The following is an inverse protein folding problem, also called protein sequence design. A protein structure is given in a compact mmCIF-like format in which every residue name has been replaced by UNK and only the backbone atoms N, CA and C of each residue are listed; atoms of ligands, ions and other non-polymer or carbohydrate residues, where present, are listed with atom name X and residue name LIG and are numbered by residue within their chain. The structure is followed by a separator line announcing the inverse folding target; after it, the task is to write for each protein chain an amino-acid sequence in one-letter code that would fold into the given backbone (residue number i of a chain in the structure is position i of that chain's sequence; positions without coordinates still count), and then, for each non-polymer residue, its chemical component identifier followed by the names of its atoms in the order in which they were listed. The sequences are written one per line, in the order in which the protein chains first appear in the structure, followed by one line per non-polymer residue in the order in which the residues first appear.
data_IF_039344174101
#
_entry.id   IF_039344174101
#
_cell.length_a   1.000
_cell.length_b   1.000
_cell.length_c   1.000
_cell.angle_alpha   90.00
_cell.angle_beta   90.00
_cell.angle_gamma   90.00
#
_symmetry.space_group_name_H-M   'P 1'
#
loop_
_entity.id
_entity.type
_entity.pdbx_description
1 polymer ?
#
# COMPACT_ATOMS: atom_id res chain seq x y z
N UNK A 1 6.41 18.94 -14.82
CA UNK A 1 6.79 19.03 -13.52
C UNK A 1 7.96 20.41 -13.48
N UNK A 2 7.09 20.77 -12.49
CA UNK A 2 7.76 22.52 -11.94
C UNK A 2 9.39 21.83 -11.77
N UNK A 3 9.81 22.63 -11.70
CA UNK A 3 11.39 22.37 -11.41
C UNK A 3 11.87 23.19 -9.67
N UNK A 4 12.61 22.79 -9.19
CA UNK A 4 12.76 23.41 -7.92
C UNK A 4 13.54 24.65 -7.64
N UNK A 5 14.75 24.18 -8.80
CA UNK A 5 15.48 24.88 -8.98
C UNK A 5 15.68 26.55 -8.94
N UNK A 6 14.42 26.23 -10.63
CA UNK A 6 14.09 27.26 -11.50
C UNK A 6 12.90 27.80 -10.37
N UNK A 7 12.23 27.44 -9.59
CA UNK A 7 11.31 28.06 -8.65
C UNK A 7 12.53 29.24 -8.02
N UNK A 8 13.24 28.73 -6.83
CA UNK A 8 14.27 29.43 -6.15
C UNK A 8 15.05 30.51 -6.75
N UNK A 9 15.61 30.35 -8.45
CA UNK A 9 16.24 31.41 -9.79
C UNK A 9 14.96 32.23 -9.36
N UNK A 10 13.67 32.26 -9.32
CA UNK A 10 12.64 32.79 -9.65
C UNK A 10 12.37 33.62 -8.65
N UNK A 11 12.70 32.95 -7.50
CA UNK A 11 12.56 33.58 -5.78
C UNK A 11 13.22 34.55 -5.95
N UNK A 12 14.26 34.57 -6.28
CA UNK A 12 15.36 35.33 -5.98
C UNK A 12 15.32 36.64 -6.50
N UNK A 13 15.46 36.62 -7.72
CA UNK A 13 15.53 37.42 -8.67
C UNK A 13 13.98 38.02 -9.03
N UNK A 14 13.08 37.28 -9.01
CA UNK A 14 11.63 38.10 -9.16
C UNK A 14 10.81 37.85 -7.96
N UNK A 15 11.09 37.49 -6.95
CA UNK A 15 10.60 37.50 -5.30
C UNK A 15 9.57 39.11 -5.21
N UNK A 16 10.38 39.92 -5.84
CA UNK A 16 9.74 41.66 -4.94
C UNK A 16 8.72 41.21 -6.16
N UNK A 17 8.20 40.70 -6.96
CA UNK A 17 6.87 40.86 -7.68
C UNK A 17 6.35 39.56 -7.26
N UNK A 18 7.19 38.52 -6.91
CA UNK A 18 6.22 37.07 -6.93
C UNK A 18 6.42 36.11 -7.87
N UNK A 19 6.48 36.19 -9.01
CA UNK A 19 7.27 35.65 -10.09
C UNK A 19 7.28 33.86 -9.70
N UNK A 20 7.73 33.48 -8.84
CA UNK A 20 7.88 31.94 -8.45
C UNK A 20 6.81 31.45 -8.25
N UNK A 21 5.82 32.70 -7.47
CA UNK A 21 3.78 32.21 -7.07
C UNK A 21 3.38 31.94 -8.38
N UNK A 22 3.17 32.45 -9.01
CA UNK A 22 3.19 32.50 -10.73
C UNK A 22 3.48 31.02 -11.84
N UNK A 23 4.90 31.21 -11.48
CA UNK A 23 4.72 29.69 -11.84
C UNK A 23 4.64 28.35 -11.37
N UNK A 24 4.50 28.56 -9.52
CA UNK A 24 4.00 27.26 -8.92
C UNK A 24 2.58 27.47 -9.30
N UNK A 25 1.82 27.94 -9.98
CA UNK A 25 0.55 28.07 -9.92
C UNK A 25 -0.38 28.58 -9.08
N UNK A 26 0.14 29.33 -8.43
CA UNK A 26 -0.54 29.97 -7.22
C UNK A 26 -0.63 31.64 -7.37
N UNK A 27 -1.82 31.74 -7.97
CA UNK A 27 -1.92 33.42 -8.94
C UNK A 27 -2.42 34.06 -7.99
N UNK A 28 -3.44 34.00 -7.22
CA UNK A 28 -3.83 34.15 -5.96
C UNK A 28 -2.54 35.04 -5.17
N UNK A 29 -1.95 34.35 -5.35
CA UNK A 29 -0.71 34.25 -3.82
C UNK A 29 0.06 35.80 -4.88
N UNK A 30 0.69 35.25 -6.21
CA UNK A 30 1.52 36.35 -7.11
C UNK A 30 0.62 37.66 -7.34
N UNK A 31 -0.95 37.78 -7.02
CA UNK A 31 -1.32 38.98 -7.04
C UNK A 31 -1.07 39.99 -6.01
N UNK A 32 -1.00 39.34 -5.46
CA UNK A 32 -0.65 39.76 -3.78
C UNK A 32 0.59 40.38 -3.64
N UNK A 33 1.60 39.75 -4.01
CA UNK A 33 2.88 39.66 -4.21
C UNK A 33 3.00 41.09 -5.29
N UNK A 34 2.32 41.35 -6.13
CA UNK A 34 2.10 42.77 -7.07
C UNK A 34 1.61 44.05 -6.71
N UNK A 35 0.86 44.02 -5.85
CA UNK A 35 0.17 44.78 -5.20
C UNK A 35 0.99 45.45 -3.75
N UNK A 36 1.63 44.91 -3.43
CA UNK A 36 2.99 45.07 -2.27
C UNK A 36 3.61 45.32 -2.45
N UNK A 37 4.23 46.18 -3.28
CA UNK A 37 5.80 45.63 -3.50
C UNK A 37 6.85 45.96 -2.54
N UNK A 38 7.97 46.00 -2.46
CA UNK A 38 8.81 46.37 -1.15
C UNK A 38 8.93 45.51 -0.16
N UNK A 39 7.79 45.24 0.65
CA UNK A 39 8.28 44.20 1.66
C UNK A 39 8.40 42.64 1.46
N UNK A 40 8.01 42.64 0.23
CA UNK A 40 7.95 41.29 -0.73
C UNK A 40 9.40 40.90 -0.70
N UNK A 41 10.29 41.54 -0.63
CA UNK A 41 11.85 41.52 -1.49
C UNK A 41 12.59 40.33 -0.44
N UNK A 42 12.28 40.78 0.92
CA UNK A 42 12.92 39.53 2.07
C UNK A 42 12.31 38.01 1.89
N UNK A 43 10.92 38.29 1.43
CA UNK A 43 10.45 37.31 1.74
C UNK A 43 10.70 36.24 -0.01
N UNK A 44 10.82 36.98 -0.80
CA UNK A 44 11.08 36.11 -1.97
C UNK A 44 12.47 35.62 -1.60
N UNK A 45 13.90 36.49 -1.28
CA UNK A 45 15.17 35.70 -1.14
C UNK A 45 14.63 34.26 0.34
N UNK A 46 14.18 34.23 1.32
CA UNK A 46 13.81 33.37 2.00
C UNK A 46 12.93 32.38 1.55
N UNK A 47 11.88 32.69 0.52
CA UNK A 47 11.27 31.29 -0.40
C UNK A 47 12.62 30.77 -1.20
N UNK A 48 13.48 31.22 -1.37
CA UNK A 48 14.48 30.49 -2.50
C UNK A 48 15.57 29.87 -1.28
N UNK A 49 15.79 30.90 -0.15
CA UNK A 49 16.51 29.56 0.60
C UNK A 49 15.77 28.42 0.94
N UNK A 50 14.38 28.46 1.03
CA UNK A 50 13.56 27.46 1.44
C UNK A 50 13.40 26.86 0.66
N UNK A 51 13.18 26.83 -0.66
CA UNK A 51 13.31 25.92 -2.08
C UNK A 51 14.77 25.17 -2.45
N UNK A 52 16.07 26.21 -2.14
CA UNK A 52 17.02 25.40 -1.86
C UNK A 52 17.16 24.28 -0.37
N UNK A 53 16.52 24.62 0.25
CA UNK A 53 16.87 23.35 1.47
C UNK A 53 15.41 22.60 1.34
N UNK A 54 14.83 22.73 0.61
CA UNK A 54 13.52 21.48 0.61
C UNK A 54 14.17 20.59 -0.03
N UNK A 55 14.01 19.13 0.22
CA UNK A 55 14.02 18.20 -0.82
C UNK A 55 12.93 18.05 -2.29
N UNK A 56 13.75 16.95 -2.94
CA UNK A 56 12.91 17.46 -4.14
C UNK A 56 11.66 16.69 -4.33
N UNK A 57 11.18 15.09 -3.60
CA UNK A 57 10.03 14.95 -3.40
C UNK A 57 9.34 15.73 -2.33
N UNK A 58 9.28 16.23 -1.47
CA UNK A 58 8.60 17.23 -0.74
C UNK A 58 8.42 18.30 -1.56
N UNK A 59 8.97 18.72 -2.64
CA UNK A 59 8.86 20.11 -3.54
C UNK A 59 7.48 19.40 -4.44
N UNK A 60 7.80 18.25 -4.84
CA UNK A 60 7.07 17.41 -6.12
C UNK A 60 5.65 17.42 -5.26
N UNK A 61 5.48 16.83 -4.29
CA UNK A 61 4.60 16.67 -3.16
C UNK A 61 3.59 17.94 -3.35
N UNK A 62 4.14 18.84 -2.73
CA UNK A 62 3.62 20.23 -2.57
C UNK A 62 3.04 21.32 -3.71
N UNK A 63 3.82 21.16 -4.98
CA UNK A 63 3.90 22.26 -5.93
C UNK A 63 3.39 21.15 -7.09
N UNK A 64 3.88 19.89 -7.16
CA UNK A 64 3.22 18.81 -8.49
C UNK A 64 2.30 18.55 -8.06
N UNK A 65 1.47 18.26 -6.83
CA UNK A 65 -0.04 17.34 -6.82
C UNK A 65 -0.23 17.01 -7.61
N UNK A 66 -1.19 17.36 -8.52
CA UNK A 66 -1.77 16.86 -9.51
C UNK A 66 -0.82 16.50 -10.69
N UNK A 67 0.59 16.27 -10.68
CA UNK A 67 1.38 15.15 -11.82
C UNK A 67 1.42 14.09 -11.29
N UNK A 68 2.19 14.30 -9.98
CA UNK A 68 2.36 12.93 -8.59
C UNK A 68 1.06 12.24 -8.95
N UNK A 69 -0.13 12.82 -8.54
CA UNK A 69 -1.23 12.01 -8.31
C UNK A 69 -1.44 11.35 -9.78
N UNK A 70 -1.61 12.05 -10.96
CA UNK A 70 -1.33 11.57 -12.58
C UNK A 70 -1.00 10.27 -12.59
N UNK A 71 0.39 10.82 -12.71
CA UNK A 71 1.19 9.65 -12.46
C UNK A 71 1.36 8.81 -11.48
N UNK A 72 0.95 8.61 -10.57
CA UNK A 72 0.58 7.74 -9.36
C UNK A 72 -0.54 6.81 -9.99
N UNK A 73 -1.68 7.60 -10.52
CA UNK A 73 -3.36 6.78 -10.68
C UNK A 73 -2.59 6.13 -12.11
N UNK A 74 -2.02 6.57 -12.99
CA UNK A 74 -1.74 5.64 -14.36
C UNK A 74 -0.60 4.58 -13.98
N UNK A 75 0.28 4.48 -13.00
CA UNK A 75 1.11 3.44 -12.49
C UNK A 75 -0.05 2.16 -11.68
N UNK A 76 -0.68 2.76 -11.19
CA UNK A 76 -1.69 1.78 -10.69
C UNK A 76 -2.80 1.22 -11.58
N UNK A 77 -2.58 2.10 -12.50
CA UNK A 77 -4.03 1.45 -13.27
C UNK A 77 -3.23 0.63 -14.81
N UNK A 78 -2.23 0.85 -15.18
CA UNK A 78 -1.14 -0.03 -15.90
C UNK A 78 -0.65 -1.16 -15.34
N UNK A 79 -0.57 -1.43 -14.15
CA UNK A 79 -0.62 -2.37 -12.89
C UNK A 79 -1.54 -3.06 -12.79
N UNK A 80 -2.65 -2.43 -12.92
CA UNK A 80 -3.58 -3.49 -12.18
C UNK A 80 -4.42 -4.51 -13.99
N UNK A 81 -4.18 -3.49 -15.05
CA UNK A 81 -4.14 -3.98 -16.31
C UNK A 81 -3.42 -5.53 -16.57
N UNK A 82 -2.11 -5.80 -15.91
CA UNK A 82 -0.94 -6.53 -15.89
C UNK A 82 -1.33 -7.47 -15.15
N UNK A 83 -1.98 -7.20 -13.94
CA UNK A 83 -2.53 -8.08 -13.54
C UNK A 83 -3.52 -8.99 -13.90
N UNK A 84 -4.33 -8.16 -14.18
CA UNK A 84 -5.78 -8.73 -14.63
C UNK A 84 -5.61 -9.74 -15.95
N UNK A 85 -4.52 -9.27 -17.01
CA UNK A 85 -3.77 -10.28 -18.25
C UNK A 85 -3.23 -11.48 -17.78
N UNK A 86 -2.17 -11.06 -16.70
CA UNK A 86 -1.69 -12.36 -16.02
C UNK A 86 -3.01 -13.64 -15.37
N UNK A 87 -3.89 -13.06 -14.64
CA UNK A 87 -5.26 -13.56 -13.89
C UNK A 87 -5.63 -14.37 -14.85
N UNK A 88 -6.39 -13.36 -15.74
CA UNK A 88 -6.72 -14.36 -17.09
C UNK A 88 -6.09 -15.24 -17.85
N UNK A 89 -4.77 -15.31 -18.41
CA UNK A 89 -3.86 -16.45 -19.15
C UNK A 89 -3.51 -17.30 -18.03
N UNK A 90 -3.68 -17.02 -16.37
CA UNK A 90 -3.67 -17.98 -15.81
C UNK A 90 -4.68 -18.94 -15.71
N UNK A 91 -5.56 -18.88 -15.30
CA UNK A 91 -7.33 -18.97 -15.35
C UNK A 91 -7.34 -19.91 -16.42
N UNK A 92 -6.95 -19.69 -17.70
CA UNK A 92 -7.02 -19.72 -19.48
C UNK A 92 -5.90 -21.19 -19.55
N UNK A 93 -4.43 -21.32 -18.59
CA UNK A 93 -4.05 -22.14 -18.37
C UNK A 93 -4.74 -23.81 -17.73
N UNK A 94 -4.83 -23.23 -16.29
CA UNK A 94 -5.80 -24.05 -15.56
C UNK A 94 -6.98 -24.93 -16.42
N UNK A 95 -7.49 -23.97 -17.05
CA UNK A 95 -8.66 -24.52 -17.67
C UNK A 95 -8.38 -25.56 -19.38
N UNK A 96 -7.31 -25.29 -19.92
CA UNK A 96 -6.26 -25.60 -20.46
C UNK A 96 -5.94 -27.11 -20.55
N UNK A 97 -5.24 -27.46 -18.58
CA UNK A 97 -5.00 -28.15 -18.43
C UNK A 97 -5.89 -29.02 -17.82
N UNK A 98 -7.17 -28.64 -17.52
CA UNK A 98 -7.98 -29.71 -16.67
C UNK A 98 -8.68 -30.59 -18.07
N UNK A 99 -8.89 -30.27 -19.47
CA UNK A 99 -8.94 -30.82 -20.58
C UNK A 99 -8.20 -31.75 -20.89
N UNK A 100 -6.72 -31.45 -20.90
CA UNK A 100 -6.02 -32.40 -21.14
C UNK A 100 -5.95 -33.50 -20.38
N UNK A 101 -6.46 -33.57 -18.84
CA UNK A 101 -6.88 -34.65 -18.04
C UNK A 101 -7.77 -35.61 -18.51
N UNK A 102 -8.56 -34.82 -19.19
CA UNK A 102 -10.28 -35.48 -19.28
C UNK A 102 -10.34 -36.25 -20.89
N UNK A 103 -8.70 -36.43 -21.42
CA UNK A 103 -8.57 -36.82 -22.61
C UNK A 103 -7.87 -37.77 -22.05
N UNK A 104 -6.68 -38.28 -21.22
CA UNK A 104 -6.33 -39.42 -20.93
C UNK A 104 -7.07 -40.09 -20.21
N UNK A 105 -8.32 -40.14 -19.50
CA UNK A 105 -8.67 -41.10 -18.78
C UNK A 105 -9.71 -41.85 -20.03
N UNK A 106 -10.24 -41.60 -20.98
CA UNK A 106 -10.68 -41.81 -21.95
C UNK A 106 -9.95 -43.17 -22.98
N UNK A 107 -8.68 -42.46 -23.14
CA UNK A 107 -7.90 -43.22 -23.37
C UNK A 107 -7.17 -44.73 -22.52
N UNK A 108 -7.24 -44.29 -21.09
CA UNK A 108 -6.73 -45.10 -20.42
C UNK A 108 -7.77 -45.97 -20.38
N UNK A 109 -9.28 -46.04 -19.98
CA UNK A 109 -10.04 -46.95 -20.23
C UNK A 109 -9.91 -47.52 -21.41
N UNK A 110 -9.53 -47.41 -22.69
CA UNK A 110 -9.46 -48.33 -23.89
C UNK A 110 -8.29 -48.92 -23.71
N UNK A 111 -7.34 -48.95 -22.79
CA UNK A 111 -6.35 -49.96 -22.91
C UNK A 111 -6.31 -50.79 -21.39
N UNK A 112 -7.23 -50.92 -20.33
CA UNK A 112 -7.86 -51.40 -19.31
C UNK A 112 -8.67 -52.60 -20.05
N UNK A 113 -9.39 -52.66 -21.17
CA UNK A 113 -10.05 -53.32 -21.36
C UNK A 113 -9.15 -54.87 -22.40
N UNK A 114 -7.89 -54.61 -22.66
CA UNK A 114 -7.25 -55.45 -22.84
C UNK A 114 -6.37 -56.27 -22.48
N UNK A 115 -6.28 -55.84 -20.94
CA UNK A 115 -5.39 -56.47 -19.71
C UNK A 115 -6.28 -57.65 -18.46
N UNK A 116 -7.59 -57.94 -18.83
CA UNK A 116 -8.16 -58.79 -17.82
C UNK A 116 -7.93 -59.88 -18.07
N UNK A 117 -6.75 -60.75 -18.67
CA UNK A 117 -6.28 -61.73 -18.32
C UNK A 117 -4.64 -62.26 -18.47
N UNK A 118 -4.14 -61.85 -17.54
CA UNK A 118 -3.12 -62.25 -16.59
C UNK A 118 -3.23 -62.07 -14.99
N UNK A 119 -3.86 -63.48 -14.37
CA UNK A 119 -3.50 -63.86 -12.72
C UNK A 119 -2.43 -63.08 -12.15
N UNK A 120 -2.62 -62.98 -10.75
CA UNK A 120 -1.51 -62.86 -10.01
C UNK A 120 -0.87 -61.87 -8.85
N UNK A 121 -0.67 -62.36 -7.91
CA UNK A 121 -0.40 -61.35 -6.78
C UNK A 121 -0.79 -60.14 -5.81
N UNK A 122 -1.07 -60.25 -4.68
CA UNK A 122 -1.24 -59.40 -3.46
C UNK A 122 0.31 -58.46 -3.45
N UNK A 123 0.13 -57.70 -3.04
CA UNK A 123 1.01 -57.12 -2.28
C UNK A 123 0.32 -55.91 -1.21
N UNK A 124 0.67 -55.90 -0.15
CA UNK A 124 0.49 -55.02 0.98
C UNK A 124 1.79 -54.09 0.71
N UNK A 125 1.28 -53.03 0.85
CA UNK A 125 2.26 -51.97 0.92
C UNK A 125 1.52 -50.95 2.40
N UNK A 126 2.40 -50.61 3.15
CA UNK A 126 1.98 -49.73 4.23
C UNK A 126 1.08 -48.28 3.63
N UNK A 127 -0.02 -47.82 4.11
CA UNK A 127 -0.40 -46.52 3.52
C UNK A 127 0.23 -45.66 4.97
N UNK A 128 1.23 -45.15 3.69
CA UNK A 128 1.80 -43.81 4.90
C UNK A 128 0.77 -42.58 4.53
N UNK A 129 -0.46 -42.65 5.14
CA UNK A 129 -1.23 -41.62 5.46
C UNK A 129 -0.38 -40.21 5.77
N UNK A 130 -0.65 -39.82 4.64
CA UNK A 130 0.18 -38.28 4.85
C UNK A 130 -0.86 -37.28 5.63
N UNK A 131 -0.39 -36.75 6.66
CA UNK A 131 -1.00 -36.16 7.74
C UNK A 131 -1.31 -35.18 6.57
N UNK A 132 -2.58 -34.83 7.28
CA UNK A 132 -3.62 -33.71 6.30
C UNK A 132 -2.83 -32.48 7.33
N UNK A 133 -1.91 -31.67 6.93
CA UNK A 133 -1.63 -30.60 7.26
C UNK A 133 -2.84 -29.69 6.74
N UNK A 134 -3.38 -29.07 7.73
CA UNK A 134 -4.68 -27.98 7.55
C UNK A 134 -4.26 -27.24 6.04
N UNK A 135 -4.79 -27.64 5.50
CA UNK A 135 -5.18 -26.87 4.24
C UNK A 135 -5.40 -25.80 4.38
N UNK A 136 -4.48 -24.93 4.86
CA UNK A 136 -5.47 -23.27 4.72
C UNK A 136 -6.32 -23.14 3.33
N UNK A 137 -7.47 -22.41 3.67
CA UNK A 137 -8.11 -22.40 1.97
C UNK A 137 -7.20 -21.92 1.33
N UNK A 138 -6.92 -22.13 -0.09
CA UNK A 138 -6.01 -21.65 -1.18
C UNK A 138 -6.30 -20.42 -1.38
N UNK A 139 -5.62 -19.20 -0.87
CA UNK A 139 -5.56 -17.96 -1.49
C UNK A 139 -5.40 -17.89 -2.86
N UNK A 140 -5.67 -17.60 -3.75
CA UNK A 140 -5.39 -17.67 -5.09
C UNK A 140 -4.77 -16.15 -5.42
N UNK A 141 -4.86 -15.77 -4.36
CA UNK A 141 -4.30 -14.07 -5.28
C UNK A 141 -2.55 -14.36 -4.30
N UNK A 142 -2.44 -15.05 -3.48
CA UNK A 142 -1.16 -15.11 -3.00
C UNK A 142 -0.22 -16.17 -3.72
N UNK A 143 -1.17 -17.40 -4.31
CA UNK A 143 -0.08 -18.29 -5.08
C UNK A 143 0.15 -17.43 -6.69
N UNK A 144 -0.54 -16.49 -6.98
CA UNK A 144 -0.62 -15.27 -8.19
C UNK A 144 0.61 -14.31 -7.78
N UNK A 145 0.70 -13.51 -6.29
CA UNK A 145 1.63 -13.01 -5.95
C UNK A 145 3.12 -13.55 -6.66
N UNK A 146 3.57 -14.93 -6.04
CA UNK A 146 4.36 -15.70 -5.97
C UNK A 146 4.64 -16.46 -7.47
N UNK A 147 4.17 -16.79 -8.22
CA UNK A 147 4.36 -16.84 -9.55
C UNK A 147 4.70 -15.44 -10.21
N UNK A 148 3.99 -14.07 -10.31
CA UNK A 148 4.48 -12.77 -10.32
C UNK A 148 5.87 -11.85 -9.96
N UNK A 149 6.15 -12.64 -8.97
CA UNK A 149 7.43 -12.40 -8.34
C UNK A 149 8.30 -13.05 -8.98
N UNK A 150 8.08 -14.11 -9.48
CA UNK A 150 9.08 -15.07 -10.09
C UNK A 150 9.23 -15.07 -11.65
N UNK A 151 8.47 -14.00 -12.13
CA UNK A 151 8.25 -13.15 -13.11
C UNK A 151 9.22 -12.09 -12.89
N UNK A 152 9.58 -11.68 -12.38
CA UNK A 152 9.89 -10.13 -12.08
C UNK A 152 9.15 -9.25 -12.13
N UNK A 153 7.80 -9.48 -12.03
CA UNK A 153 7.07 -8.35 -12.56
C UNK A 153 6.27 -8.41 -10.73
N UNK A 154 7.13 -7.18 -10.30
CA UNK A 154 6.95 -6.94 -8.53
C UNK A 154 6.17 -6.57 -8.61
N UNK A 155 5.58 -5.04 -9.59
CA UNK A 155 4.77 -4.61 -9.00
C UNK A 155 3.10 -5.33 -9.22
N UNK A 156 2.98 -6.29 -10.32
CA UNK A 156 2.39 -6.94 -10.55
C UNK A 156 1.72 -8.30 -9.12
N UNK A 157 3.20 -8.41 -8.81
CA UNK A 157 3.37 -9.50 -7.07
C UNK A 157 2.64 -9.10 -6.11
N UNK A 158 3.22 -7.01 -5.40
CA UNK A 158 2.59 -6.16 -4.18
C UNK A 158 1.10 -6.43 -4.66
N UNK A 159 0.26 -6.25 -5.82
CA UNK A 159 -1.13 -5.85 -6.23
C UNK A 159 -1.37 -7.23 -5.42
N UNK A 160 -1.08 -8.31 -5.74
CA UNK A 160 -1.43 -9.91 -5.50
C UNK A 160 -1.62 -10.43 -4.25
N UNK A 161 -0.19 -9.63 -3.82
CA UNK A 161 -0.08 -9.89 -2.53
C UNK A 161 -1.19 -8.69 -1.45
N UNK A 162 -1.10 -7.82 -1.64
CA UNK A 162 -2.46 -6.90 -1.14
C UNK A 162 -3.82 -7.68 -1.51
N UNK A 163 -4.32 -7.94 -2.28
CA UNK A 163 -5.71 -9.35 -2.72
C UNK A 163 -5.30 -10.20 -1.21
N UNK A 164 -4.43 -10.49 -1.49
CA UNK A 164 -4.30 -11.99 -0.64
C UNK A 164 -4.83 -11.13 0.86
N UNK A 165 -3.78 -10.19 1.23
CA UNK A 165 -3.95 -9.72 2.87
C UNK A 165 -5.19 -8.98 3.28
N UNK A 166 -5.97 -8.83 2.23
CA UNK A 166 -7.98 -8.76 2.26
C UNK A 166 -8.71 -9.67 2.79
N UNK A 167 -7.97 -11.38 2.25
CA UNK A 167 -8.11 -12.17 3.15
C UNK A 167 -7.70 -12.99 4.27
N UNK A 168 -6.46 -13.17 4.37
CA UNK A 168 -6.03 -13.35 5.39
C UNK A 168 -4.73 -12.09 5.91
N UNK A 169 -5.31 -11.37 6.67
CA UNK A 169 -4.05 -10.01 6.74
C UNK A 169 -3.43 -10.05 8.06
N UNK A 170 -2.90 -11.40 8.42
CA UNK A 170 -2.28 -11.86 9.36
C UNK A 170 -1.39 -12.99 8.47
N UNK A 171 -1.50 -13.61 6.99
CA UNK A 171 -0.27 -14.32 6.88
C UNK A 171 0.92 -13.86 6.66
N UNK A 172 2.00 -14.49 7.85
CA UNK A 172 3.35 -14.16 7.58
C UNK A 172 4.33 -14.40 6.11
N UNK A 173 3.84 -15.34 5.69
CA UNK A 173 4.19 -15.21 4.35
C UNK A 173 3.72 -14.95 3.38
N UNK A 174 3.18 -13.85 3.33
CA UNK A 174 2.61 -12.77 2.50
C UNK A 174 3.09 -11.61 2.54
N UNK A 175 3.59 -11.31 3.85
CA UNK A 175 3.92 -10.37 4.53
C UNK A 175 5.12 -10.15 4.04
N UNK A 176 5.88 -11.48 4.49
CA UNK A 176 7.36 -11.60 4.15
C UNK A 176 7.75 -11.04 2.63
N UNK A 177 6.97 -12.28 1.75
CA UNK A 177 7.12 -11.67 0.51
C UNK A 177 7.04 -10.74 -0.47
N UNK A 178 5.56 -9.57 0.17
CA UNK A 178 5.11 -7.98 0.09
C UNK A 178 6.53 -7.16 0.53
N UNK A 179 7.13 -7.45 1.70
CA UNK A 179 8.28 -6.92 2.28
C UNK A 179 9.85 -7.55 0.86
N UNK A 180 9.74 -8.68 0.31
CA UNK A 180 11.05 -8.85 -0.15
C UNK A 180 10.81 -8.16 -1.82
N UNK A 181 9.40 -7.94 -2.15
CA UNK A 181 9.12 -7.34 -3.15
C UNK A 181 8.90 -5.61 -3.69
N UNK A 182 8.80 -4.89 -1.94
CA UNK A 182 8.88 -3.54 -1.81
C UNK A 182 10.45 -3.42 -1.36
N UNK A 183 11.18 -3.88 -1.06
CA UNK A 183 12.57 -4.32 -1.42
C UNK A 183 13.27 -4.14 -2.91
N UNK A 184 12.65 -5.15 -3.67
CA UNK A 184 13.50 -4.85 -4.78
C UNK A 184 12.63 -3.86 -5.88
N UNK A 185 11.47 -3.22 -5.24
CA UNK A 185 11.15 -1.84 -6.39
C UNK A 185 11.09 -0.61 -5.21
N UNK A 186 12.40 -0.97 -4.12
CA UNK A 186 13.49 0.14 -4.09
C UNK A 186 12.42 1.20 -2.71
N UNK A 187 11.22 0.48 -2.34
CA UNK A 187 10.34 1.30 -1.45
C UNK A 187 10.59 0.83 0.13
N UNK A 188 11.83 1.22 1.04
CA UNK A 188 12.52 0.34 1.82
C UNK A 188 11.09 1.26 2.88
N UNK A 189 10.33 1.99 3.34
CA UNK A 189 9.37 2.23 4.36
C UNK A 189 8.55 0.77 3.71
N UNK A 190 7.56 0.69 2.80
CA UNK A 190 6.85 -0.44 2.97
C UNK A 190 7.47 -1.58 3.39
N UNK A 191 8.60 -1.89 2.86
CA UNK A 191 9.32 -3.41 3.17
C UNK A 191 9.65 -3.35 4.58
N UNK A 192 10.07 -2.32 5.53
CA UNK A 192 9.97 -2.50 6.67
C UNK A 192 9.16 -2.51 7.46
N UNK A 193 7.92 -1.78 7.04
CA UNK A 193 6.14 -1.90 7.54
C UNK A 193 6.02 -3.89 7.36
N UNK A 194 6.64 -4.24 6.45
CA UNK A 194 5.43 -5.70 6.34
C UNK A 194 6.81 -6.09 6.81
N UNK A 195 7.92 -6.34 6.98
CA UNK A 195 8.77 -6.78 7.97
C UNK A 195 8.39 -6.74 9.50
N UNK A 196 7.94 -5.56 9.94
CA UNK A 196 7.68 -5.64 11.23
C UNK A 196 6.09 -6.54 11.32
N UNK A 197 5.12 -6.23 10.42
CA UNK A 197 4.11 -6.91 10.24
C UNK A 197 4.61 -8.46 10.48
N UNK A 198 5.54 -9.13 9.83
CA UNK A 198 5.94 -10.59 9.37
C UNK A 198 6.35 -11.09 11.08
N UNK A 199 7.03 -10.00 11.52
CA UNK A 199 7.90 -10.34 13.01
C UNK A 199 6.55 -10.24 13.74
N UNK A 200 5.84 -9.04 14.22
CA UNK A 200 4.71 -9.09 15.14
C UNK A 200 3.71 -10.57 14.65
N UNK A 201 3.75 -10.87 13.68
CA UNK A 201 2.63 -12.46 13.22
C UNK A 201 3.62 -13.84 13.56
N UNK A 202 4.90 -13.77 14.27
CA UNK A 202 5.38 -14.52 14.52
C UNK A 202 6.94 -15.52 13.83
N UNK A 203 6.88 -14.08 12.78
CA UNK A 203 8.70 -14.53 12.01
C UNK A 203 9.72 -14.75 12.72
N UNK A 204 10.50 -16.05 12.91
CA UNK A 204 11.54 -15.40 13.79
C UNK A 204 12.79 -16.23 13.26
N UNK A 205 12.94 -16.10 11.68
CA UNK A 205 13.70 -16.59 11.28
C UNK A 205 15.06 -14.81 10.33
N UNK A 206 15.65 -15.01 11.57
CA UNK A 206 16.26 -13.41 11.45
C UNK A 206 17.50 -13.36 10.84
N UNK A 207 18.31 -14.88 10.69
CA UNK A 207 19.10 -15.19 9.80
C UNK A 207 18.87 -14.82 8.53
N UNK A 208 17.83 -15.51 8.03
CA UNK A 208 17.16 -15.17 6.44
C UNK A 208 16.79 -13.53 5.96
N UNK A 209 16.57 -12.69 7.22
CA UNK A 209 16.41 -11.52 6.90
C UNK A 209 17.83 -10.49 6.97
N UNK A 210 18.66 -10.73 7.78
CA UNK A 210 20.12 -10.70 7.31
C UNK A 210 20.71 -11.04 6.22
N UNK A 211 20.29 -11.96 5.37
CA UNK A 211 20.82 -12.49 4.60
C UNK A 211 20.28 -12.49 2.85
N UNK A 212 19.10 -12.73 2.92
CA UNK A 212 18.00 -12.58 1.67
C UNK A 212 18.47 -11.63 0.35
N UNK A 213 18.26 -12.09 -0.32
CA UNK A 213 19.26 -11.13 -1.48
C UNK A 213 17.71 -10.19 -1.81
N UNK A 214 16.88 -10.40 -1.84
CA UNK A 214 15.71 -9.43 -2.27
C UNK A 214 15.64 -8.35 -1.10
N UNK A 215 16.44 -8.82 0.18
CA UNK A 215 16.50 -7.64 1.35
C UNK A 215 17.92 -6.56 0.95
N UNK A 216 18.35 -7.15 -0.20
CA UNK A 216 19.80 -6.33 -0.23
C UNK A 216 19.58 -4.63 0.25
N UNK A 217 18.68 -3.96 -0.61
CA UNK A 217 18.74 -2.76 -0.63
C UNK A 217 18.04 -2.12 0.71
N UNK A 218 17.19 -2.95 1.35
CA UNK A 218 16.91 -2.91 2.90
C UNK A 218 17.80 -2.08 3.73
N UNK A 219 19.40 -3.39 3.88
CA UNK A 219 20.28 -3.63 4.46
C UNK A 219 21.28 -2.63 4.42
N UNK A 220 21.01 -1.65 2.99
CA UNK A 220 22.01 -0.33 2.75
C UNK A 220 21.47 0.55 3.68
N UNK A 221 20.18 0.50 3.71
CA UNK A 221 19.53 1.97 4.27
C UNK A 221 19.62 1.94 5.69
N UNK A 222 19.79 3.41 5.78
CA UNK A 222 20.64 3.89 7.23
C UNK A 222 19.72 3.36 8.45
N UNK A 223 17.88 3.50 7.94
CA UNK A 223 16.95 2.96 9.32
C UNK A 223 17.20 1.33 9.38
N UNK A 224 17.78 0.56 8.56
CA UNK A 224 17.67 -0.88 8.48
C UNK A 224 18.52 -1.26 10.04
N UNK A 225 19.71 -0.56 10.58
CA UNK A 225 20.38 -0.78 11.45
C UNK A 225 19.88 -0.74 12.68
N UNK A 226 19.06 0.30 12.56
CA UNK A 226 17.93 1.36 13.81
C UNK A 226 16.55 -0.29 14.28
N UNK A 227 15.70 -0.70 12.78
CA UNK A 227 15.14 -1.51 12.60
C UNK A 227 15.97 -3.30 13.45
N UNK A 228 17.28 -3.33 12.98
CA UNK A 228 17.61 -4.60 13.61
C UNK A 228 17.77 -4.08 15.52
N UNK A 229 17.82 -3.18 15.63
CA UNK A 229 18.22 -2.76 17.09
C UNK A 229 16.87 -2.97 18.15
N UNK A 230 15.81 -2.92 17.67
CA UNK A 230 14.60 -2.45 17.74
C UNK A 230 14.18 -4.22 17.42
N UNK A 231 14.69 -5.02 17.59
CA UNK A 231 14.16 -6.53 17.49
C UNK A 231 13.58 -6.29 16.04
N UNK A 232 13.48 -6.04 14.90
CA UNK A 232 13.00 -6.35 13.77
C UNK A 232 11.59 -5.52 13.88
N UNK A 233 11.22 -4.45 14.86
CA UNK A 233 10.12 -3.95 15.01
C UNK A 233 10.40 -2.48 14.69
N UNK A 234 9.70 -1.69 14.20
CA UNK A 234 8.81 -0.54 14.09
C UNK A 234 8.70 0.37 15.34
N UNK A 235 8.17 -0.13 16.02
CA UNK A 235 7.52 -0.11 16.99
C UNK A 235 7.57 -1.20 18.02
N UNK A 236 8.74 -1.06 19.04
CA UNK A 236 8.32 -2.26 19.71
C UNK A 236 7.46 -2.87 20.70
N UNK A 237 7.05 -1.62 21.15
CA UNK A 237 5.75 -1.72 22.33
C UNK A 237 4.69 -1.22 21.65
N UNK A 238 4.05 -1.30 20.56
CA UNK A 238 3.24 -1.31 19.35
C UNK A 238 2.48 -2.58 19.33
N UNK A 239 1.15 -2.44 19.83
CA UNK A 239 0.11 -3.89 19.95
C UNK A 239 -0.15 -3.53 18.93
N UNK A 240 -0.21 -5.12 18.83
CA UNK A 240 -0.04 -5.96 17.01
C UNK A 240 -1.47 -4.69 16.36
N UNK A 241 -1.75 -4.37 15.36
CA UNK A 241 -2.79 -3.54 14.96
C UNK A 241 -4.06 -4.53 14.53
N UNK A 242 -4.80 -4.39 15.11
CA UNK A 242 -6.02 -5.15 14.19
C UNK A 242 -6.15 -4.88 12.62
N UNK A 243 -6.41 -5.60 12.04
CA UNK A 243 -6.56 -5.47 10.46
C UNK A 243 -7.95 -4.53 10.35
N UNK A 244 -7.73 -3.64 10.64
CA UNK A 244 -8.54 -2.06 9.58
C UNK A 244 -7.64 -0.60 10.20
N UNK A 245 -7.37 -0.31 8.86
CA UNK A 245 -6.92 1.00 8.46
C UNK A 245 -5.60 1.21 7.74
N UNK A 246 -5.88 0.65 6.19
CA UNK A 246 -4.84 1.49 5.24
C UNK A 246 -5.05 2.85 4.86
N UNK A 247 -6.37 3.52 5.09
CA UNK A 247 -6.93 4.84 4.89
C UNK A 247 -6.84 6.11 4.95
N UNK A 248 -6.27 6.01 6.70
CA UNK A 248 -6.50 6.75 7.87
C UNK A 248 -4.59 7.47 8.36
N UNK A 249 -3.86 7.42 7.43
CA UNK A 249 -2.81 7.78 7.70
C UNK A 249 -2.27 9.54 7.61
N UNK A 250 -3.28 10.11 7.46
CA UNK A 250 -3.50 11.99 7.30
C UNK A 250 -3.84 12.32 8.84
N UNK A 251 -4.56 12.07 9.52
CA UNK A 251 -5.38 12.22 10.85
C UNK A 251 -4.62 11.78 12.20
N UNK A 252 -3.34 11.87 12.56
CA UNK A 252 -3.20 12.10 14.09
C UNK A 252 -2.40 13.66 14.86
N UNK A 253 -3.63 14.23 15.41
CA UNK A 253 -2.95 14.52 16.66
C UNK A 253 -3.06 13.78 17.81
N UNK A 254 -2.32 14.46 19.20
CA UNK A 254 -2.44 13.52 19.99
C UNK A 254 -3.17 13.27 20.81
N UNK A 255 -2.94 11.98 21.86
CA UNK A 255 -4.48 11.44 22.25
C UNK A 255 -4.08 12.10 23.90
N UNK A 256 -5.90 12.16 24.53
CA UNK A 256 -6.04 12.63 25.56
C UNK A 256 -7.16 11.35 25.71
N UNK A 257 -6.81 10.47 26.63
CA UNK A 257 -7.47 9.58 27.46
C UNK A 257 -9.14 9.34 27.72
N UNK A 258 -9.40 8.39 28.26
CA UNK A 258 -10.42 7.50 28.70
C UNK A 258 -11.96 7.51 28.45
N UNK A 259 -12.34 6.41 28.61
CA UNK A 259 -13.34 5.04 29.06
C UNK A 259 -14.65 5.77 28.72
N UNK A 260 -15.41 5.49 27.88
CA UNK A 260 -16.68 4.50 27.93
C UNK A 260 -18.05 4.11 26.71
N UNK A 261 -18.76 3.74 26.75
CA UNK A 261 -19.40 2.70 25.64
C UNK A 261 -19.59 2.80 24.62
N UNK A 262 -19.68 1.84 23.74
CA UNK A 262 -20.31 2.26 22.11
C UNK A 262 -21.40 3.07 22.03
N UNK A 263 -21.67 4.30 21.62
CA UNK A 263 -22.62 4.83 20.53
C UNK A 263 -22.26 5.64 19.75
N UNK A 264 -20.70 6.02 19.46
CA UNK A 264 -20.27 6.70 18.50
C UNK A 264 -20.39 6.94 17.07
N UNK A 265 -21.43 5.60 17.04
CA UNK A 265 -21.84 5.29 15.14
C UNK A 265 -22.86 6.56 14.65
N UNK A 266 -23.62 6.52 15.88
CA UNK A 266 -24.95 6.83 16.07
C UNK A 266 -24.72 8.66 15.88
N UNK A 267 -24.23 8.89 16.79
CA UNK A 267 -23.46 10.44 17.12
C UNK A 267 -22.77 11.44 15.93
N UNK A 268 -21.89 10.22 15.15
CA UNK A 268 -21.28 10.60 13.51
C UNK A 268 -22.40 10.55 12.32
N UNK A 269 -23.42 10.17 12.91
CA UNK A 269 -24.42 10.17 11.48
C UNK A 269 -25.47 11.33 11.62
N UNK A 270 -25.62 11.24 13.02
CA UNK A 270 -26.61 12.43 13.48
C UNK A 270 -25.53 13.59 13.12
N UNK A 271 -24.57 14.20 13.17
CA UNK A 271 -23.25 15.18 13.04
C UNK A 271 -23.22 15.42 11.51
N UNK A 272 -23.16 14.34 10.79
CA UNK A 272 -23.12 14.22 9.05
C UNK A 272 -24.22 14.70 8.66
N UNK A 273 -25.18 14.30 9.17
CA UNK A 273 -26.75 14.45 8.82
C UNK A 273 -27.51 16.43 9.53
N UNK A 274 -26.84 17.04 10.08
CA UNK A 274 -26.45 18.13 10.71
C UNK A 274 -25.52 19.18 9.78
N UNK A 275 -24.64 18.38 9.11
CA UNK A 275 -23.82 19.07 8.52
C UNK A 275 -24.32 19.12 6.58
N UNK A 276 -24.99 18.16 6.19
CA UNK A 276 -25.87 18.06 4.97
C UNK A 276 -27.12 19.28 5.11
N UNK A 277 -27.58 19.40 6.30
CA UNK A 277 -29.29 20.36 6.84
C UNK A 277 -28.04 21.52 6.17
N UNK A 278 -26.97 21.75 6.99
CA UNK A 278 -26.20 22.93 6.38
C UNK A 278 -26.16 23.31 5.17
N UNK A 279 -25.83 22.78 4.93
CA UNK A 279 -24.58 22.59 3.10
C UNK A 279 -25.88 22.95 2.22
N UNK A 280 -27.31 22.11 2.61
CA UNK A 280 -28.41 22.66 1.90
C UNK A 280 -29.52 23.84 1.71
N UNK A 281 -28.46 24.61 2.94
CA UNK A 281 -29.40 26.18 3.33
C UNK A 281 -30.34 25.76 4.38
N UNK A 282 -30.68 24.43 4.75
CA UNK A 282 -31.86 24.66 5.49
C UNK A 282 -31.86 24.55 7.21
N UNK A 283 -30.69 24.95 7.85
CA UNK A 283 -29.99 25.51 9.06
C UNK A 283 -29.26 26.19 9.12
N UNK A 284 -29.62 27.87 9.39
CA UNK A 284 -28.86 28.81 9.66
C UNK A 284 -27.10 28.09 10.69
N UNK A 285 -25.77 29.00 10.80
CA UNK A 285 -25.37 28.80 11.17
C UNK A 285 -25.39 28.58 12.78
N UNK A 286 -26.09 29.26 13.07
CA UNK A 286 -26.21 29.86 14.63
C UNK A 286 -27.09 28.27 15.10
N UNK A 287 -27.95 27.84 14.26
CA UNK A 287 -28.65 26.61 15.06
C UNK A 287 -28.08 25.30 14.58
N UNK A 288 -27.26 25.32 13.53
CA UNK A 288 -26.32 24.92 13.44
C UNK A 288 -25.31 24.56 14.77
N UNK A 289 -24.38 25.79 14.99
CA UNK A 289 -23.70 25.53 16.29
C UNK A 289 -24.58 25.00 17.48
N UNK A 290 -25.95 25.84 17.62
CA UNK A 290 -26.69 25.22 18.86
C UNK A 290 -27.05 23.27 18.97
N UNK A 291 -27.38 22.99 17.84
CA UNK A 291 -27.82 21.61 17.88
C UNK A 291 -26.61 20.49 17.91
N UNK A 292 -25.57 21.06 17.02
CA UNK A 292 -23.89 20.41 17.27
C UNK A 292 -23.88 20.28 18.48
N UNK A 293 -24.12 21.52 19.58
CA UNK A 293 -23.70 21.57 21.19
C UNK A 293 -24.10 20.84 21.72
N UNK A 294 -25.55 20.36 21.37
CA UNK A 294 -26.32 19.48 22.09
C UNK A 294 -25.90 18.34 21.38
N UNK A 295 -25.81 17.54 21.03
CA UNK A 295 -24.97 16.32 20.54
C UNK A 295 -24.05 16.05 21.05
N UNK A 296 -23.07 16.99 21.49
CA UNK A 296 -21.40 16.91 22.17
C UNK A 296 -21.60 17.46 23.26
N UNK A 297 -22.74 17.82 24.15
CA UNK A 297 -22.86 17.77 25.36
C UNK A 297 -23.08 16.48 26.38
#
# INVERSE_FOLDING_TARGET
MKDKNLAAVLAFFGGFVGLHRFYLGQTGLGVLYVIMPGLNVMLGVLDAIIFLSMDQDTFDEKYNREEVSAFRSDKARRSGDRYERYRQRELNRRRRGSSVSRSKTTAAGRKQARKNNRRGVKQNRPDKRRSSASRTPANPDRELGLELFKDFDYDGAIEAFEKSLTIEPRDIATHWNLACAYSLTEDADKSLYHLDRAVAFGFNDFERLNSHDALAYLRVQPQFETFVKNEYRLAPDAPVPEAHQQDDLLSQAPPAANAAPRTNVDLLDQLQELGRLRERGLLSEAEFAAQKRKLLS
#
